data_IF_144111625650
#
_entry.id   IF_144111625650
#
_cell.length_a   1.000
_cell.length_b   1.000
_cell.length_c   1.000
_cell.angle_alpha   90.00
_cell.angle_beta   90.00
_cell.angle_gamma   90.00
#
_symmetry.space_group_name_H-M   'P 1'
#
loop_
_entity.id
_entity.type
_entity.pdbx_description
1 polymer ?
#
# COMPACT_ATOMS: atom_id res chain seq x y z
N UNK A 1 1.53 4.54 8.59
CA UNK A 1 2.23 4.35 7.09
C UNK A 1 1.54 3.87 6.31
N UNK A 2 2.05 3.98 4.86
CA UNK A 2 1.38 3.80 3.82
C UNK A 2 1.55 2.82 3.04
N UNK A 3 1.22 1.24 2.98
CA UNK A 3 1.38 0.02 2.31
C UNK A 3 0.83 0.01 1.01
N UNK A 4 1.51 -0.14 0.15
CA UNK A 4 0.78 -0.51 -1.54
C UNK A 4 0.60 -2.30 -1.49
N UNK A 5 0.01 -2.74 -1.40
CA UNK A 5 -0.21 -3.82 -1.91
C UNK A 5 -1.00 -4.48 -3.07
N UNK A 6 -0.34 -4.96 -3.94
CA UNK A 6 -0.41 -5.61 -5.51
C UNK A 6 -1.33 -6.71 -4.82
N UNK A 7 -2.72 -6.94 -5.32
CA UNK A 7 -3.16 -7.96 -5.11
C UNK A 7 -3.96 -8.19 -6.86
N UNK A 8 -4.08 -9.69 -6.99
CA UNK A 8 -4.58 -10.27 -8.38
C UNK A 8 -6.27 -10.60 -7.56
N UNK A 9 -6.93 -10.20 -8.49
CA UNK A 9 -8.38 -10.75 -8.10
C UNK A 9 -9.15 -11.65 -9.68
N UNK A 10 -9.28 -13.13 -9.36
CA UNK A 10 -10.02 -13.85 -10.45
C UNK A 10 -9.06 -13.93 -11.95
N UNK A 11 -8.25 -13.95 -11.67
CA UNK A 11 -6.95 -14.61 -12.68
C UNK A 11 -6.42 -13.66 -13.20
N UNK A 12 -6.70 -12.97 -13.69
CA UNK A 12 -5.67 -11.72 -14.68
C UNK A 12 -6.04 -10.10 -14.15
N UNK A 13 -7.08 -9.86 -13.36
CA UNK A 13 -6.71 -8.09 -12.71
C UNK A 13 -5.94 -7.99 -11.74
N UNK A 14 -4.56 -7.42 -12.04
CA UNK A 14 -3.66 -6.76 -11.14
C UNK A 14 -4.26 -5.74 -10.95
N UNK A 15 -4.35 -5.32 -9.44
CA UNK A 15 -4.76 -4.27 -8.70
C UNK A 15 -3.75 -3.20 -7.68
N UNK A 16 -3.61 -2.50 -7.35
CA UNK A 16 -2.67 -1.99 -6.52
C UNK A 16 -3.60 -1.21 -5.46
N UNK A 17 -3.37 -1.43 -4.49
CA UNK A 17 -4.19 -0.79 -3.42
C UNK A 17 -3.19 -0.32 -2.53
N UNK A 18 -3.61 1.29 -2.12
CA UNK A 18 -2.95 1.75 -0.96
C UNK A 18 -4.21 1.83 0.07
N UNK A 19 -3.36 1.08 1.18
CA UNK A 19 -3.87 0.93 2.36
C UNK A 19 -2.86 1.59 3.39
N UNK A 20 -3.52 2.62 4.28
CA UNK A 20 -2.76 3.31 5.38
C UNK A 20 -2.71 2.18 6.72
N UNK A 21 -1.68 1.69 7.36
CA UNK A 21 -2.02 0.88 8.45
C UNK A 21 -1.04 0.90 9.16
N UNK A 22 -0.77 0.11 10.28
CA UNK A 22 0.19 0.30 10.89
C UNK A 22 1.24 -0.69 10.86
N UNK A 23 0.53 -1.84 10.99
CA UNK A 23 1.72 -3.12 10.29
C UNK A 23 0.93 -3.66 9.23
N UNK A 24 1.89 -5.30 8.62
CA UNK A 24 1.76 -5.79 6.95
C UNK A 24 0.18 -6.54 7.74
N UNK A 25 0.02 -6.95 8.41
CA UNK A 25 -1.25 -7.71 8.96
C UNK A 25 -2.46 -7.06 9.36
N UNK A 26 -2.41 -5.57 9.72
CA UNK A 26 -3.28 -4.43 9.60
C UNK A 26 -3.91 -3.79 8.07
N UNK A 27 -2.90 -4.03 7.28
CA UNK A 27 -2.98 -4.05 6.36
C UNK A 27 -3.96 -5.22 5.33
N UNK A 28 -3.56 -5.79 5.27
CA UNK A 28 -4.19 -7.18 4.98
C UNK A 28 -5.67 -7.48 5.33
N UNK A 29 -6.33 -6.97 6.58
CA UNK A 29 -7.68 -7.28 6.95
C UNK A 29 -8.24 -5.79 6.54
N UNK A 30 -7.68 -4.68 6.26
CA UNK A 30 -8.20 -3.52 5.61
C UNK A 30 -8.52 -3.59 4.21
N UNK A 31 -7.53 -4.57 3.49
CA UNK A 31 -7.82 -4.75 2.25
C UNK A 31 -8.65 -5.41 1.87
N UNK A 32 -9.05 -6.54 3.04
CA UNK A 32 -10.46 -7.44 3.12
C UNK A 32 -11.54 -6.66 2.99
N UNK A 33 -11.38 -5.71 3.91
CA UNK A 33 -12.89 -5.03 4.54
C UNK A 33 -13.21 -4.02 3.04
N UNK A 34 -12.49 -4.24 2.16
CA UNK A 34 -12.19 -2.81 0.88
C UNK A 34 -13.00 -3.56 -0.46
N UNK A 35 -12.44 -4.79 -0.54
CA UNK A 35 -12.99 -5.52 -1.33
C UNK A 35 -14.71 -6.42 -0.83
N UNK A 36 -15.08 -6.81 -2.50
CA UNK A 36 -16.56 -7.31 -2.17
C UNK A 36 -16.61 -8.76 -2.03
N UNK A 37 -17.08 -9.14 -1.13
CA UNK A 37 -17.72 -10.48 -0.35
C UNK A 37 -16.83 -11.79 -1.30
N UNK A 38 -17.76 -11.41 -2.59
CA UNK A 38 -17.49 -11.99 -3.97
C UNK A 38 -15.60 -12.73 -4.18
N UNK A 39 -14.88 -11.13 -4.00
CA UNK A 39 -13.81 -11.13 -4.40
C UNK A 39 -12.63 -11.71 -3.10
N UNK A 40 -13.35 -11.36 -2.05
CA UNK A 40 -12.26 -11.97 -0.83
C UNK A 40 -12.02 -13.40 -0.72
N UNK A 41 -12.41 -14.56 -1.29
CA UNK A 41 -12.51 -16.01 -1.40
C UNK A 41 -11.16 -16.05 -2.73
N UNK A 42 -11.65 -15.53 -3.41
CA UNK A 42 -10.24 -15.25 -4.67
C UNK A 42 -9.19 -14.27 -4.60
N UNK A 43 -8.53 -13.30 -3.80
CA UNK A 43 -7.86 -12.82 -3.50
C UNK A 43 -6.51 -13.27 -3.57
N UNK A 44 -5.51 -12.68 -4.32
CA UNK A 44 -3.93 -13.38 -4.14
C UNK A 44 -3.33 -12.04 -3.96
N UNK A 45 -2.44 -11.68 -2.54
CA UNK A 45 -1.54 -10.79 -2.43
C UNK A 45 -0.21 -11.00 -2.96
N UNK A 46 0.18 -11.00 -4.14
CA UNK A 46 1.47 -11.04 -4.85
C UNK A 46 2.18 -10.11 -4.03
N UNK A 47 2.40 -8.64 -3.63
CA UNK A 47 3.49 -8.03 -3.28
C UNK A 47 3.26 -7.09 -2.20
N UNK A 48 3.58 -6.86 -0.67
CA UNK A 48 3.22 -5.74 0.10
C UNK A 48 4.51 -4.64 -0.08
N UNK A 49 4.39 -4.16 -0.08
CA UNK A 49 5.50 -2.87 -0.40
C UNK A 49 5.45 -1.79 0.51
N UNK A 50 6.30 -0.99 1.41
CA UNK A 50 5.48 0.22 2.09
C UNK A 50 5.26 1.40 0.76
N UNK A 51 4.75 2.58 0.87
CA UNK A 51 4.84 3.77 -0.20
C UNK A 51 6.01 4.35 0.56
N UNK A 52 6.42 4.04 -0.41
CA UNK A 52 8.11 5.44 -0.40
C UNK A 52 7.65 6.94 -0.36
N UNK A 53 6.63 7.11 -0.67
CA UNK A 53 6.36 8.36 -0.26
C UNK A 53 5.76 8.51 1.06
N UNK A 54 5.65 7.56 1.99
CA UNK A 54 5.27 7.52 2.98
C UNK A 54 5.92 7.56 4.01
N UNK A 55 7.25 7.29 3.69
CA UNK A 55 9.02 7.48 3.89
C UNK A 55 9.67 8.48 4.46
N UNK A 56 8.40 9.79 3.36
CA UNK A 56 9.11 10.80 3.42
C UNK A 56 9.32 11.85 4.20
N UNK A 57 9.27 11.70 5.18
CA UNK A 57 10.17 12.66 6.63
C UNK A 57 11.37 12.44 7.09
N UNK A 58 12.29 13.24 6.43
CA UNK A 58 12.00 15.28 6.24
C UNK A 58 13.38 14.73 5.31
N UNK A 59 12.88 15.86 4.33
CA UNK A 59 14.50 16.39 3.42
C UNK A 59 14.93 17.89 4.82
N UNK A 60 15.94 18.02 5.28
CA UNK A 60 15.84 19.12 6.24
C UNK A 60 17.19 19.73 5.33
N UNK A 61 16.67 20.04 3.68
CA UNK A 61 17.62 21.38 3.02
C UNK A 61 16.79 22.41 2.36
N UNK A 62 17.19 23.27 3.53
CA UNK A 62 17.34 24.52 2.62
C UNK A 62 18.64 24.41 2.79
N UNK A 63 19.25 24.75 1.18
CA UNK A 63 20.08 25.25 0.90
C UNK A 63 20.09 26.54 0.63
N UNK A 64 20.89 27.29 1.53
CA UNK A 64 20.71 28.62 1.56
C UNK A 64 22.16 28.99 0.39
N UNK A 65 22.24 29.38 -0.51
CA UNK A 65 23.22 29.86 -1.22
C UNK A 65 23.26 31.19 -1.49
N UNK A 66 23.82 31.63 -0.54
CA UNK A 66 23.71 33.43 -0.66
C UNK A 66 25.11 33.85 -1.82
N UNK A 67 24.74 34.76 -2.30
CA UNK A 67 25.31 34.88 -3.68
C UNK A 67 26.96 35.64 -3.39
#
# INVERSE_FOLDING_TARGET
MRYLLNVRVDGDKKRTYPIDARDETEAKERLLTRLPPKQREGVIVDTIKIDPASLVEESPFGIYSED
#
